data_IF_105143198646
#
_entry.id   IF_105143198646
#
_cell.length_a   1.000
_cell.length_b   1.000
_cell.length_c   1.000
_cell.angle_alpha   90.00
_cell.angle_beta   90.00
_cell.angle_gamma   90.00
#
_symmetry.space_group_name_H-M   'P 1'
#
loop_
_entity.id
_entity.type
_entity.pdbx_description
1 polymer ?
#
# COMPACT_ATOMS: atom_id res chain seq x y z
N UNK A 1 10.78 -22.71 -11.36
CA UNK A 1 10.88 -21.01 -11.56
C UNK A 1 11.17 -21.09 -10.17
N UNK A 2 12.62 -19.84 -10.02
CA UNK A 2 12.94 -19.08 -9.11
C UNK A 2 12.24 -19.03 -7.93
N UNK A 3 12.19 -18.77 -7.04
CA UNK A 3 11.31 -18.64 -6.23
C UNK A 3 10.87 -17.07 -5.44
N UNK A 4 11.98 -16.20 -6.03
CA UNK A 4 11.87 -14.84 -5.88
C UNK A 4 12.93 -14.28 -6.84
N UNK A 5 12.86 -13.26 -7.36
CA UNK A 5 13.75 -12.27 -8.40
C UNK A 5 14.49 -11.13 -7.85
N UNK A 6 15.31 -10.57 -8.59
CA UNK A 6 16.28 -10.03 -8.19
C UNK A 6 16.06 -8.31 -8.97
N UNK A 7 14.97 -8.09 -9.14
CA UNK A 7 14.64 -6.80 -9.15
C UNK A 7 13.38 -6.40 -8.39
N UNK A 8 13.93 -5.14 -8.12
CA UNK A 8 12.43 -4.46 -7.01
C UNK A 8 11.32 -4.57 -8.09
N UNK A 9 10.69 -5.77 -8.42
CA UNK A 9 9.54 -5.79 -8.88
C UNK A 9 8.37 -6.53 -8.52
N UNK A 10 6.99 -6.13 -8.15
CA UNK A 10 5.84 -7.24 -7.70
C UNK A 10 5.79 -8.77 -7.49
N UNK A 11 6.15 -8.83 -9.02
CA UNK A 11 7.03 -10.19 -9.89
C UNK A 11 7.64 -10.89 -9.24
N UNK A 12 9.07 -9.92 -8.55
CA UNK A 12 9.69 -10.62 -8.01
C UNK A 12 10.10 -10.86 -6.68
N UNK A 13 8.54 -10.84 -6.09
CA UNK A 13 8.38 -10.69 -4.27
C UNK A 13 8.85 -12.23 -4.23
N UNK A 14 9.69 -12.81 -2.91
CA UNK A 14 9.72 -13.90 -2.29
C UNK A 14 7.79 -14.64 -2.08
N UNK A 15 8.21 -15.91 -2.77
CA UNK A 15 7.03 -16.84 -2.24
C UNK A 15 6.77 -17.42 -1.04
N UNK A 16 6.78 -16.58 -0.34
CA UNK A 16 7.42 -18.13 1.12
C UNK A 16 6.17 -18.31 1.88
N UNK A 17 4.69 -18.26 1.25
CA UNK A 17 3.46 -18.30 2.07
C UNK A 17 2.69 -19.76 1.72
N UNK A 18 3.16 -20.43 0.65
CA UNK A 18 2.47 -21.28 0.06
C UNK A 18 1.27 -20.60 -1.50
N UNK A 19 0.87 -21.46 -2.24
CA UNK A 19 -0.02 -20.67 -3.39
C UNK A 19 -0.49 -19.84 -2.62
N UNK A 20 -1.89 -20.42 -1.28
CA UNK A 20 -3.12 -19.76 -1.40
C UNK A 20 -2.81 -17.99 -0.05
N UNK A 21 -1.37 -18.17 0.28
CA UNK A 21 -0.98 -16.76 0.94
C UNK A 21 -0.42 -16.24 0.11
N UNK A 22 0.65 -16.09 -0.58
CA UNK A 22 1.66 -15.88 -1.59
C UNK A 22 0.79 -14.20 -1.92
N UNK A 23 -0.03 -14.68 -2.18
CA UNK A 23 -0.87 -13.17 -2.49
C UNK A 23 -1.08 -11.68 -1.86
N UNK A 24 -1.30 -12.70 0.09
CA UNK A 24 -1.38 -11.99 0.92
C UNK A 24 -0.06 -11.33 1.66
N UNK A 25 0.96 -12.67 1.33
CA UNK A 25 2.13 -12.03 2.35
C UNK A 25 2.55 -11.16 0.88
N UNK A 26 2.40 -11.38 -0.56
CA UNK A 26 3.31 -10.40 -1.11
C UNK A 26 2.94 -8.77 -0.54
N UNK A 27 1.72 -8.48 -0.10
CA UNK A 27 1.57 -6.93 0.33
C UNK A 27 2.26 -6.74 1.90
N UNK A 28 3.01 -7.70 2.54
CA UNK A 28 3.63 -7.29 3.89
C UNK A 28 5.04 -7.08 3.14
N UNK A 29 5.68 -7.55 2.36
CA UNK A 29 6.77 -7.64 1.60
C UNK A 29 7.42 -6.62 0.46
N UNK A 30 8.39 -6.17 0.78
CA UNK A 30 8.97 -5.33 -0.14
C UNK A 30 10.64 -5.32 0.39
N UNK A 31 10.56 -4.43 -1.15
CA UNK A 31 12.35 -4.41 -1.12
C UNK A 31 12.81 -3.38 -0.46
N UNK A 32 14.67 -3.42 0.04
CA UNK A 32 15.17 -2.60 1.07
C UNK A 32 16.21 -2.50 0.19
N UNK A 33 17.64 -1.37 0.88
CA UNK A 33 18.51 -2.04 0.12
C UNK A 33 19.22 -3.22 0.91
N UNK A 34 19.06 -3.85 1.39
CA UNK A 34 19.58 -5.01 2.63
C UNK A 34 19.18 -6.39 1.66
N UNK A 35 17.62 -5.99 0.82
CA UNK A 35 17.28 -7.09 0.13
C UNK A 35 15.58 -7.43 0.77
N UNK A 36 15.01 -8.53 0.22
CA UNK A 36 13.64 -8.88 0.03
C UNK A 36 13.31 -8.11 1.99
N UNK A 37 12.53 -7.70 2.15
CA UNK A 37 12.25 -7.60 3.59
C UNK A 37 10.26 -7.46 4.08
N UNK A 38 10.74 -7.88 5.32
CA UNK A 38 8.74 -7.80 5.55
C UNK A 38 8.84 -6.78 7.08
N UNK A 39 7.84 -6.06 7.23
CA UNK A 39 7.47 -5.36 9.00
C UNK A 39 7.92 -6.43 9.62
N UNK A 40 8.96 -5.58 10.48
CA UNK A 40 9.24 -6.74 11.97
C UNK A 40 8.49 -6.78 13.03
N UNK A 41 8.38 -7.79 13.83
CA UNK A 41 7.43 -8.28 14.85
C UNK A 41 7.55 -7.28 15.74
N UNK A 42 7.99 -5.98 16.14
CA UNK A 42 8.56 -5.50 17.24
C UNK A 42 7.57 -3.97 17.77
N UNK A 43 7.72 -4.14 19.16
CA UNK A 43 6.88 -2.98 19.54
C UNK A 43 7.08 -1.38 18.84
N UNK A 44 6.09 -0.79 18.95
CA UNK A 44 6.36 0.74 17.97
C UNK A 44 7.49 1.37 18.63
N UNK A 45 8.31 1.46 19.79
CA UNK A 45 8.90 1.67 20.71
C UNK A 45 10.30 2.19 20.30
N UNK A 46 10.44 1.35 19.47
CA UNK A 46 11.90 1.20 18.46
C UNK A 46 11.71 1.20 17.17
N UNK A 47 11.64 2.29 16.24
CA UNK A 47 11.54 2.29 14.58
C UNK A 47 11.85 0.93 14.59
N UNK A 48 10.33 0.02 13.78
CA UNK A 48 10.63 -1.27 13.87
C UNK A 48 11.78 -1.87 12.77
N UNK A 49 12.19 -2.56 13.40
CA UNK A 49 13.46 -3.06 12.29
C UNK A 49 12.83 -3.58 11.46
N UNK A 50 13.00 -3.88 10.03
CA UNK A 50 12.51 -4.96 9.11
C UNK A 50 13.26 -6.25 9.25
N UNK A 51 12.38 -7.19 9.31
CA UNK A 51 12.57 -8.56 8.90
C UNK A 51 13.28 -9.42 7.51
N UNK A 52 14.48 -9.27 7.14
CA UNK A 52 15.07 -9.52 6.09
C UNK A 52 15.18 -11.03 5.52
N UNK A 53 13.97 -11.33 4.74
CA UNK A 53 13.98 -12.72 3.90
C UNK A 53 14.69 -12.85 3.18
N UNK A 54 15.09 -12.42 2.63
CA UNK A 54 16.80 -12.37 1.69
C UNK A 54 17.35 -11.44 1.36
N UNK A 55 18.28 -11.78 1.58
CA UNK A 55 19.65 -10.93 1.58
C UNK A 55 20.09 -10.63 -0.44
N UNK A 56 20.09 -9.31 -0.23
CA UNK A 56 20.43 -8.84 -1.56
C UNK A 56 20.71 -7.17 -1.53
N UNK A 57 22.04 -7.26 -1.93
CA UNK A 57 22.75 -5.96 -1.84
C UNK A 57 21.82 -4.95 -2.58
N UNK A 58 21.81 -3.60 -2.42
CA UNK A 58 21.29 -2.51 -3.46
C UNK A 58 19.77 -3.09 -4.04
N UNK A 59 18.72 -4.02 -3.58
CA UNK A 59 18.10 -4.63 -4.10
C UNK A 59 16.87 -3.32 -4.94
N UNK A 60 16.53 -2.25 -3.67
CA UNK A 60 15.64 -1.21 -3.42
C UNK A 60 16.51 0.21 -4.49
N UNK A 61 17.20 -0.09 -4.38
CA UNK A 61 18.43 0.50 -5.97
C UNK A 61 18.15 0.14 -6.81
N UNK A 62 18.38 -0.97 -7.44
CA UNK A 62 18.59 -1.80 -8.46
C UNK A 62 17.46 -1.46 -9.52
N UNK A 63 18.56 -1.32 -11.22
CA UNK A 63 17.54 -1.02 -12.62
C UNK A 63 16.91 -1.75 -12.66
N UNK A 64 15.95 -1.82 -13.02
CA UNK A 64 15.29 -3.20 -13.82
C UNK A 64 16.23 -3.54 -15.00
N UNK A 65 16.66 -4.78 -15.80
CA UNK A 65 17.37 -5.02 -16.26
C UNK A 65 18.93 -4.70 -16.14
N UNK A 66 19.41 -4.19 -15.35
CA UNK A 66 20.39 -4.12 -15.14
C UNK A 66 21.19 -5.71 -14.49
N UNK A 67 22.52 -5.70 -15.36
CA UNK A 67 23.32 -7.55 -15.42
C UNK A 67 23.99 -7.31 -14.13
N UNK A 68 24.25 -7.12 -13.10
CA UNK A 68 24.60 -6.67 -11.85
C UNK A 68 24.67 -5.63 -10.70
N UNK A 69 24.69 -6.31 -9.37
CA UNK A 69 24.72 -5.33 -8.15
C UNK A 69 25.84 -4.00 -8.60
N UNK A 70 25.46 -2.92 -8.97
CA UNK A 70 26.93 -1.78 -9.11
C UNK A 70 26.62 -0.97 -9.99
N UNK A 71 25.52 -1.78 -11.13
CA UNK A 71 25.49 -0.04 -12.36
C UNK A 71 24.58 0.94 -12.19
N UNK A 72 25.11 1.73 -11.61
CA UNK A 72 24.59 3.32 -11.78
C UNK A 72 24.29 4.39 -12.62
N UNK A 73 23.98 3.21 -13.79
CA UNK A 73 24.10 4.49 -15.19
C UNK A 73 22.78 4.00 -16.27
N UNK A 74 21.62 4.50 -16.45
CA UNK A 74 21.00 4.60 -17.32
C UNK A 74 19.93 3.27 -17.93
N UNK A 75 19.43 2.95 -16.07
CA UNK A 75 18.03 1.89 -16.47
C UNK A 75 17.15 2.57 -15.85
N UNK A 76 16.37 2.52 -16.03
CA UNK A 76 15.05 3.61 -14.58
C UNK A 76 15.36 2.94 -13.44
N UNK A 77 15.39 3.60 -12.51
CA UNK A 77 15.53 3.79 -11.19
C UNK A 77 14.12 2.95 -11.22
N UNK A 78 14.56 2.08 -10.26
CA UNK A 78 12.95 1.61 -9.73
C UNK A 78 12.59 2.27 -8.52
N UNK A 79 11.66 3.23 -8.52
CA UNK A 79 10.79 4.25 -7.97
C UNK A 79 9.74 3.26 -7.07
N UNK A 80 9.66 3.87 -5.99
CA UNK A 80 8.56 3.31 -5.01
C UNK A 80 6.92 3.53 -5.81
N UNK A 81 5.97 2.09 -5.92
CA UNK A 81 5.35 2.19 -6.92
C UNK A 81 4.12 1.89 -5.95
N UNK A 82 2.71 1.99 -6.43
CA UNK A 82 1.74 1.22 -5.69
C UNK A 82 1.70 -0.35 -6.10
N UNK A 83 1.98 -1.64 -5.34
CA UNK A 83 1.34 -2.71 -6.02
C UNK A 83 -0.14 -3.15 -5.70
N UNK A 84 -0.34 -2.86 -5.02
CA UNK A 84 -1.82 -3.20 -4.70
C UNK A 84 -2.65 -2.06 -3.98
N UNK A 85 -3.69 -2.46 -3.73
CA UNK A 85 -4.50 -1.57 -2.97
C UNK A 85 -5.76 -2.37 -2.34
N UNK A 86 -5.68 -2.46 -0.89
CA UNK A 86 -6.87 -3.30 -0.20
C UNK A 86 -8.17 -2.65 0.82
N UNK A 87 -9.46 -3.07 0.58
CA UNK A 87 -10.08 -2.86 1.81
C UNK A 87 -9.49 -3.42 3.03
N UNK A 88 -9.44 -2.37 4.15
CA UNK A 88 -8.98 -3.48 5.68
C UNK A 88 -10.33 -4.05 6.31
N UNK A 89 -11.71 -3.74 5.50
CA UNK A 89 -12.96 -4.33 6.13
C UNK A 89 -13.35 -5.02 4.98
N UNK A 90 -14.24 -5.74 5.17
CA UNK A 90 -14.86 -6.95 4.37
C UNK A 90 -16.50 -6.54 4.15
N UNK A 91 -16.99 -5.86 5.03
CA UNK A 91 -18.19 -4.67 5.40
C UNK A 91 -18.31 -3.76 6.52
N UNK A 92 -19.15 -2.98 6.08
CA UNK A 92 -19.24 -1.85 6.71
C UNK A 92 -21.10 -1.74 7.46
N UNK A 93 -21.15 -1.87 8.59
CA UNK A 93 -22.29 -2.02 9.20
C UNK A 93 -22.87 -0.32 9.64
N UNK A 94 -23.57 0.29 9.60
CA UNK A 94 -24.47 1.63 9.80
C UNK A 94 -24.88 1.71 10.75
N UNK A 95 -25.64 0.49 11.58
CA UNK A 95 -26.30 0.16 13.21
C UNK A 95 -24.73 0.45 13.90
N UNK A 96 -23.83 -0.36 13.95
CA UNK A 96 -22.21 -0.29 15.08
C UNK A 96 -22.25 0.80 14.56
N UNK A 97 -21.88 1.56 13.01
CA UNK A 97 -20.36 2.48 12.74
C UNK A 97 -19.04 2.41 12.43
N UNK A 98 -18.56 2.84 12.90
CA UNK A 98 -17.02 2.17 12.20
C UNK A 98 -16.20 2.77 12.02
N UNK A 99 -14.97 2.22 10.65
CA UNK A 99 -13.98 3.19 10.53
C UNK A 99 -13.79 2.20 9.17
N UNK A 100 -14.17 3.20 8.33
CA UNK A 100 -13.76 2.79 6.48
C UNK A 100 -11.79 2.90 6.62
N UNK A 101 -11.72 2.04 5.99
CA UNK A 101 -9.94 1.43 5.89
C UNK A 101 -9.37 1.11 5.00
N UNK A 102 -8.25 1.54 4.08
CA UNK A 102 -7.48 1.17 2.73
C UNK A 102 -6.29 1.20 2.66
N UNK A 103 -5.91 0.62 2.59
CA UNK A 103 -3.99 0.16 2.61
C UNK A 103 -4.06 0.26 0.80
N UNK A 104 -2.69 1.06 0.64
CA UNK A 104 -2.04 0.98 -0.37
C UNK A 104 -0.62 0.64 -0.03
N UNK A 105 0.02 -0.54 -1.21
CA UNK A 105 0.78 -1.25 -0.73
C UNK A 105 1.89 -0.98 -1.72
N UNK A 106 3.28 -0.72 -1.25
CA UNK A 106 4.15 -0.36 -2.20
C UNK A 106 5.36 -1.36 -2.71
N UNK A 107 6.10 -1.41 -3.55
CA UNK A 107 7.19 -2.75 -3.67
C UNK A 107 8.52 -2.58 -2.72
N UNK A 108 8.53 -1.46 -2.16
CA UNK A 108 9.64 -0.96 -1.58
C UNK A 108 8.91 -0.21 -0.40
N UNK A 109 9.84 0.02 1.03
CA UNK A 109 9.80 1.03 2.00
C UNK A 109 9.18 2.40 1.52
N UNK A 110 8.40 3.44 1.76
CA UNK A 110 7.73 4.54 1.52
C UNK A 110 8.12 5.48 2.91
N UNK A 111 8.63 6.52 3.23
CA UNK A 111 8.75 7.72 3.37
C UNK A 111 7.09 9.12 3.38
N UNK A 112 6.32 8.66 3.87
CA UNK A 112 4.90 10.18 3.85
C UNK A 112 4.85 10.89 4.31
N UNK A 113 4.92 12.40 3.58
CA UNK A 113 5.22 13.70 4.33
C UNK A 113 3.72 14.51 3.79
N UNK A 114 3.30 15.37 5.01
CA UNK A 114 1.98 15.76 4.64
C UNK A 114 0.96 15.15 5.01
N UNK A 115 -0.56 15.18 4.63
CA UNK A 115 -1.58 14.69 4.88
C UNK A 115 -2.47 14.53 3.82
N UNK A 116 -2.27 13.16 2.87
CA UNK A 116 -2.29 12.83 2.22
C UNK A 116 -3.73 12.35 1.74
N UNK A 117 -5.08 12.57 1.06
CA UNK A 117 -6.33 12.12 1.16
C UNK A 117 -6.81 11.00 0.07
N UNK A 118 -7.74 10.23 0.26
CA UNK A 118 -7.93 8.85 -0.51
C UNK A 118 -9.55 9.86 -1.18
N UNK A 119 -9.91 10.03 -2.19
CA UNK A 119 -11.34 10.02 -2.76
C UNK A 119 -12.15 8.63 -2.61
N UNK A 120 -13.17 8.32 -2.36
CA UNK A 120 -13.76 6.70 -2.45
C UNK A 120 -15.40 7.39 -2.70
N UNK A 121 -15.75 6.55 -3.74
CA UNK A 121 -16.93 6.66 -4.73
C UNK A 121 -17.91 6.32 -3.77
N UNK A 122 -19.23 6.60 -3.45
CA UNK A 122 -20.23 5.98 -3.17
C UNK A 122 -21.16 6.15 -4.11
N UNK A 123 -21.76 5.04 -5.02
CA UNK A 123 -22.92 5.00 -6.10
C UNK A 123 -23.96 5.78 -5.37
N UNK A 124 -24.39 5.72 -4.47
CA UNK A 124 -25.55 6.27 -4.07
C UNK A 124 -25.88 7.73 -3.53
N UNK A 125 -24.74 7.96 -2.70
CA UNK A 125 -24.53 9.12 -1.43
C UNK A 125 -23.06 10.15 -2.43
N UNK A 126 -23.19 11.47 -1.82
CA UNK A 126 -21.93 11.76 -1.59
C UNK A 126 -20.63 11.18 -1.04
N UNK A 127 -19.68 11.66 -2.00
CA UNK A 127 -18.44 10.50 -1.96
C UNK A 127 -17.76 10.95 -0.65
N UNK A 128 -16.92 9.73 -0.12
CA UNK A 128 -16.18 10.19 0.93
C UNK A 128 -14.56 10.41 0.59
N UNK A 129 -14.18 10.95 1.72
CA UNK A 129 -12.41 11.34 1.39
C UNK A 129 -11.82 10.84 3.11
N UNK A 130 -11.05 9.97 2.91
CA UNK A 130 -10.33 9.32 3.56
C UNK A 130 -9.13 9.78 3.91
N UNK A 131 -8.68 10.20 5.16
CA UNK A 131 -7.19 10.82 5.70
C UNK A 131 -6.08 9.71 5.64
N UNK A 132 -4.85 10.18 5.43
CA UNK A 132 -3.61 9.03 5.56
C UNK A 132 -3.59 8.68 7.54
N UNK A 133 -3.38 7.82 7.71
CA UNK A 133 -3.20 7.71 9.35
C UNK A 133 -1.46 7.06 9.14
N UNK A 134 -0.75 8.07 9.87
CA UNK A 134 0.39 6.83 10.19
C UNK A 134 0.54 6.50 10.98
N UNK A 135 -0.58 5.96 11.83
CA UNK A 135 -0.29 4.77 13.20
C UNK A 135 -0.61 3.51 12.65
N UNK A 136 -1.89 3.78 11.85
CA UNK A 136 -2.37 2.44 11.01
C UNK A 136 -1.36 2.11 9.90
N UNK A 137 -0.41 3.03 9.47
CA UNK A 137 -0.04 2.53 8.03
C UNK A 137 1.39 1.64 8.98
N UNK A 138 2.48 0.67 7.78
CA UNK A 138 3.80 0.12 8.19
C UNK A 138 4.54 0.84 6.85
N UNK A 139 5.87 0.61 6.96
CA UNK A 139 7.03 0.82 6.26
C UNK A 139 6.86 0.70 4.82
N UNK A 140 5.59 -0.55 4.03
CA UNK A 140 5.61 0.00 2.62
C UNK A 140 4.29 -0.07 2.73
N UNK A 141 3.10 0.54 3.39
CA UNK A 141 1.95 0.45 3.38
C UNK A 141 1.41 1.73 3.96
N UNK A 142 0.86 2.45 3.15
CA UNK A 142 0.23 3.70 3.38
C UNK A 142 -1.63 3.39 3.87
N UNK A 143 -1.91 3.92 4.71
CA UNK A 143 -3.14 3.66 5.31
C UNK A 143 -3.95 4.82 5.44
N UNK A 144 -5.39 4.82 4.59
CA UNK A 144 -6.39 5.52 4.85
C UNK A 144 -7.85 5.01 5.80
N UNK A 145 -8.20 6.15 6.44
CA UNK A 145 -8.86 6.07 7.42
C UNK A 145 -10.24 6.89 7.20
N UNK A 146 -11.55 6.73 7.54
CA UNK A 146 -12.39 7.80 8.23
C UNK A 146 -13.24 6.85 9.17
N UNK A 147 -13.65 7.71 10.13
CA UNK A 147 -14.64 6.97 11.56
C UNK A 147 -15.81 7.52 10.75
N UNK A 148 -17.16 6.73 10.79
CA UNK A 148 -18.28 7.02 10.56
C UNK A 148 -19.21 6.94 11.81
N UNK A 149 -19.54 6.86 12.41
CA UNK A 149 -20.40 7.16 13.48
C UNK A 149 -21.19 6.16 13.36
N UNK A 150 -22.17 5.15 14.21
CA UNK A 150 -23.28 4.61 14.11
C UNK A 150 -24.48 5.58 14.19
N UNK A 151 -25.61 4.80 12.94
CA UNK A 151 -26.67 6.13 12.28
C UNK A 151 -26.43 6.90 11.85
N UNK A 152 -25.01 7.09 11.53
CA UNK A 152 -25.03 8.14 10.34
C UNK A 152 -25.42 8.10 9.09
N UNK A 153 -26.33 9.13 8.37
CA UNK A 153 -26.57 9.39 7.42
C UNK A 153 -25.63 9.09 5.97
N UNK A 154 -25.05 9.63 5.69
CA UNK A 154 -23.69 9.42 4.98
C UNK A 154 -23.33 7.93 4.37
N UNK A 155 -24.26 6.83 4.91
CA UNK A 155 -24.10 5.90 4.64
C UNK A 155 -25.24 4.88 4.94
N UNK A 156 -25.88 4.32 3.78
CA UNK A 156 -26.87 3.09 4.44
C UNK A 156 -26.77 1.79 3.35
N UNK A 157 -27.98 0.58 4.03
CA UNK A 157 -28.01 -0.60 3.12
C UNK A 157 -27.96 -0.08 1.97
N UNK A 158 -27.37 -0.84 1.21
CA UNK A 158 -27.38 -0.95 -0.56
C UNK A 158 -26.04 -0.43 -0.65
N UNK A 159 -26.17 0.85 -0.12
CA UNK A 159 -24.19 1.41 -0.65
C UNK A 159 -23.15 0.92 -1.09
N UNK A 160 -22.82 1.36 -2.41
CA UNK A 160 -21.68 0.79 -2.46
C UNK A 160 -20.53 1.64 -2.78
N UNK A 161 -19.19 1.07 -2.20
CA UNK A 161 -18.00 2.11 -1.81
C UNK A 161 -17.35 1.56 -3.08
N UNK A 162 -16.72 2.71 -3.57
CA UNK A 162 -15.72 1.97 -4.64
C UNK A 162 -14.68 3.09 -4.99
N UNK A 163 -13.53 2.97 -5.88
CA UNK A 163 -12.33 3.92 -5.93
C UNK A 163 -12.82 3.83 -7.38
N UNK A 164 -13.93 4.73 -7.97
CA UNK A 164 -14.18 4.97 -9.27
C UNK A 164 -12.95 5.91 -10.20
N UNK A 165 -12.11 5.77 -10.14
CA UNK A 165 -10.51 6.19 -11.06
C UNK A 165 -9.58 6.26 -11.37
N UNK A 166 -8.72 6.45 -11.84
CA UNK A 166 -6.89 6.65 -11.79
C UNK A 166 -6.74 7.67 -10.38
N UNK A 167 -5.40 7.15 -9.77
CA UNK A 167 -4.91 8.84 -8.89
C UNK A 167 -5.68 9.59 -8.22
N UNK A 168 -6.43 8.27 -7.37
CA UNK A 168 -7.78 9.30 -6.42
C UNK A 168 -7.10 9.44 -4.82
N UNK A 169 -5.48 8.96 -4.65
CA UNK A 169 -4.54 9.88 -3.96
C UNK A 169 -4.26 11.29 -3.83
N UNK A 170 -4.26 12.33 -3.50
CA UNK A 170 -4.38 13.33 -3.37
C UNK A 170 -3.34 13.23 -2.18
N UNK A 171 -2.07 14.46 -2.14
CA UNK A 171 -1.07 14.77 -1.74
C UNK A 171 -0.89 15.57 -0.42
N UNK A 172 -2.26 16.54 -0.72
CA UNK A 172 -2.34 17.47 -0.25
C UNK A 172 -1.39 18.85 0.15
N UNK A 173 0.20 18.68 -0.70
CA UNK A 173 1.09 19.80 -0.51
C UNK A 173 2.27 18.90 0.48
N UNK A 174 2.06 17.21 0.76
CA UNK A 174 3.08 16.34 1.18
C UNK A 174 3.45 15.96 0.00
N UNK A 175 4.25 14.60 0.32
CA UNK A 175 5.23 13.76 -0.45
C UNK A 175 5.26 12.39 -0.35
N UNK A 176 5.36 11.52 -1.45
CA UNK A 176 5.96 10.27 -0.98
C UNK A 176 6.59 9.71 -1.54
N UNK A 177 8.33 9.23 -0.99
CA UNK A 177 9.20 9.21 -1.34
C UNK A 177 9.74 7.78 -1.06
N UNK A 178 10.31 7.19 -2.11
CA UNK A 178 10.72 6.23 -1.88
C UNK A 178 12.54 5.51 -0.43
N UNK A 179 12.36 4.76 -0.99
CA UNK A 179 13.83 4.04 0.10
C UNK A 179 15.11 4.63 -0.84
N UNK A 180 14.80 4.66 -2.03
CA UNK A 180 16.32 5.28 -2.57
C UNK A 180 15.79 7.08 -2.50
N UNK A 181 15.48 7.56 -2.10
CA UNK A 181 15.31 8.76 -1.83
C UNK A 181 14.54 9.58 -3.03
N UNK A 182 13.68 8.70 -4.27
CA UNK A 182 12.93 9.64 -5.09
C UNK A 182 11.53 9.28 -4.73
N UNK A 183 11.05 10.40 -5.67
CA UNK A 183 9.30 10.54 -5.68
C UNK A 183 8.87 9.36 -5.86
N UNK A 184 7.81 8.84 -4.84
CA UNK A 184 7.23 7.47 -5.44
C UNK A 184 5.76 7.87 -6.66
N UNK A 185 5.76 6.73 -7.27
CA UNK A 185 4.65 6.26 -8.40
C UNK A 185 3.64 6.42 -8.07
N UNK A 186 2.78 7.25 -7.38
CA UNK A 186 1.65 7.00 -6.57
C UNK A 186 0.28 6.80 -7.43
N UNK A 187 0.45 6.14 -8.62
CA UNK A 187 -0.42 5.90 -9.26
C UNK A 187 -1.54 4.59 -9.44
N UNK A 188 -2.51 4.48 -9.74
CA UNK A 188 -3.03 3.34 -9.53
C UNK A 188 -4.20 3.39 -10.50
N UNK A 189 -4.47 2.08 -10.41
CA UNK A 189 -5.63 1.57 -11.67
C UNK A 189 -7.10 1.96 -10.89
N UNK A 190 -8.05 2.22 -11.85
CA UNK A 190 -9.35 1.97 -11.34
C UNK A 190 -10.19 0.90 -10.67
N UNK A 191 -10.83 0.98 -10.04
CA UNK A 191 -11.48 -0.02 -9.21
C UNK A 191 -10.75 -0.86 -8.20
N UNK A 192 -10.02 -1.11 -7.96
CA UNK A 192 -9.04 -1.77 -7.21
C UNK A 192 -9.43 -0.56 -5.81
N UNK A 193 -9.43 -1.02 -4.26
CA UNK A 193 -9.47 -2.65 -4.51
C UNK A 193 -10.68 -3.65 -4.51
N UNK A 194 -11.88 -3.13 -5.19
CA UNK A 194 -12.79 -3.54 -5.37
C UNK A 194 -14.02 -2.72 -4.81
N UNK A 195 -15.29 -3.40 -4.61
CA UNK A 195 -16.58 -2.88 -4.18
C UNK A 195 -16.75 -3.29 -2.59
N UNK A 196 -16.81 -2.19 -1.71
CA UNK A 196 -17.60 -2.27 -0.07
C UNK A 196 -18.58 -2.18 -0.18
N UNK A 197 -19.35 -3.26 0.41
CA UNK A 197 -21.24 -3.13 0.49
C UNK A 197 -21.37 -2.72 1.71
N UNK A 198 -21.90 -1.77 2.11
CA UNK A 198 -22.35 -1.00 3.62
C UNK A 198 -23.87 -2.43 3.27
N UNK A 199 -24.22 -2.50 4.73
CA UNK A 199 -24.96 -3.19 5.55
C UNK A 199 -25.38 -2.33 6.43
N UNK A 200 -27.15 -2.58 6.48
CA UNK A 200 -27.92 -1.82 7.51
C UNK A 200 -27.50 -1.13 8.56
#
# INVERSE_FOLDING_TARGET
>A
MPLWGTEDTAAAKPQIGGRSQNAIKARDIFATVAGWSQAGAGRATTGKQHELLVAMRGLSTVLIGGTGAGDTGSATEVKASITSMNWNISSYSRAAGGTLSISANYNEAVTVTGNPTLAVNNDSRANHTLTYSAAASTANRMTFTLVIAAGHSSLQDGDVLSINGTNKISLSGGGVVGADGQAALITHAAGLPGNLEADA
#
